data_IF_700576647217
#
_entry.id   IF_700576647217
#
_cell.length_a   1.000
_cell.length_b   1.000
_cell.length_c   1.000
_cell.angle_alpha   90.00
_cell.angle_beta   90.00
_cell.angle_gamma   90.00
#
_symmetry.space_group_name_H-M   'P 1'
#
loop_
_entity.id
_entity.type
_entity.pdbx_description
1 polymer ?
#
# COMPACT_ATOMS: atom_id res chain seq x y z
N UNK A 1 -8.66 9.31 28.84
CA UNK A 1 -8.56 9.45 27.60
C UNK A 1 -8.15 8.42 26.40
N UNK A 2 -6.66 7.99 26.36
CA UNK A 2 -6.48 6.78 25.57
C UNK A 2 -7.68 5.77 25.33
N UNK A 3 -7.91 5.12 27.00
CA UNK A 3 -8.51 4.00 26.63
C UNK A 3 -9.90 4.16 26.94
N UNK A 4 -10.60 5.23 26.81
CA UNK A 4 -11.78 5.89 26.04
C UNK A 4 -12.17 5.89 24.99
N UNK A 5 -11.17 6.41 24.22
CA UNK A 5 -11.09 6.24 22.82
C UNK A 5 -10.89 4.64 22.02
N UNK A 6 -9.93 3.97 22.86
CA UNK A 6 -9.96 2.38 22.42
C UNK A 6 -10.54 2.11 22.78
N UNK A 7 -11.75 2.37 23.66
CA UNK A 7 -13.20 1.71 24.16
C UNK A 7 -13.75 2.26 23.06
N UNK A 8 -14.27 3.26 22.80
CA UNK A 8 -15.20 3.75 21.94
C UNK A 8 -14.98 2.78 20.36
N UNK A 9 -13.92 2.83 19.89
CA UNK A 9 -13.37 2.45 18.74
C UNK A 9 -13.86 0.97 18.53
N UNK A 10 -13.46 -0.20 19.26
CA UNK A 10 -13.18 -1.09 19.96
C UNK A 10 -15.16 -1.39 19.83
N UNK A 11 -15.72 -0.95 20.55
CA UNK A 11 -17.38 -1.01 20.50
C UNK A 11 -17.35 -0.87 19.59
N UNK A 12 -17.29 0.06 18.41
CA UNK A 12 -17.75 0.51 17.08
C UNK A 12 -17.73 -0.71 16.46
N UNK A 13 -16.36 -0.90 16.43
CA UNK A 13 -16.07 -2.21 15.68
C UNK A 13 -16.90 -3.63 15.88
N UNK A 14 -16.61 -3.93 16.76
CA UNK A 14 -17.38 -5.33 17.19
C UNK A 14 -19.14 -4.87 17.00
N UNK A 15 -19.83 -3.98 17.22
CA UNK A 15 -20.59 -3.59 16.52
C UNK A 15 -21.33 -3.18 15.07
N UNK A 16 -19.93 -3.29 14.06
CA UNK A 16 -19.97 -3.62 12.38
C UNK A 16 -20.17 -2.14 12.63
N UNK A 17 -20.03 -0.79 13.12
CA UNK A 17 -19.71 0.56 12.62
C UNK A 17 -18.39 0.72 11.90
N UNK A 18 -18.86 0.78 10.40
CA UNK A 18 -17.29 1.56 9.60
C UNK A 18 -16.87 2.72 10.70
N UNK A 19 -15.39 2.49 10.64
CA UNK A 19 -14.45 2.97 11.80
C UNK A 19 -14.66 4.59 11.16
N UNK A 20 -14.93 5.20 10.22
CA UNK A 20 -14.94 6.69 10.13
C UNK A 20 -16.09 7.15 11.07
N UNK A 21 -16.97 6.07 11.51
CA UNK A 21 -18.00 6.81 12.35
C UNK A 21 -17.57 6.58 13.54
N UNK A 22 -17.11 5.41 14.13
CA UNK A 22 -16.02 5.24 15.25
C UNK A 22 -15.39 5.80 15.37
N UNK A 23 -14.74 7.03 14.63
CA UNK A 23 -13.89 8.13 15.04
C UNK A 23 -14.85 8.92 15.10
N UNK A 24 -15.72 9.39 14.37
CA UNK A 24 -16.82 10.96 14.53
C UNK A 24 -17.58 10.67 16.13
N UNK A 25 -17.77 9.50 16.04
CA UNK A 25 -18.58 9.31 17.84
C UNK A 25 -17.55 9.51 18.92
N UNK A 26 -16.18 8.96 18.57
CA UNK A 26 -14.71 8.94 19.38
C UNK A 26 -15.07 10.81 19.90
N UNK A 27 -14.43 10.99 18.35
CA UNK A 27 -14.34 12.96 18.91
C UNK A 27 -15.25 13.46 19.46
N UNK A 28 -16.55 13.23 19.17
CA UNK A 28 -17.72 13.91 19.62
C UNK A 28 -17.58 13.29 21.49
N UNK A 29 -17.46 12.07 21.69
CA UNK A 29 -17.70 11.64 22.88
C UNK A 29 -16.20 12.63 23.90
N UNK A 30 -15.05 12.48 23.39
CA UNK A 30 -14.01 13.37 24.06
C UNK A 30 -14.04 15.04 23.86
N UNK A 31 -14.50 14.69 23.16
CA UNK A 31 -14.91 16.32 23.46
C UNK A 31 -15.37 17.05 24.26
N UNK A 32 -16.80 16.24 24.43
CA UNK A 32 -17.92 16.14 25.43
C UNK A 32 -17.61 16.52 27.45
N UNK A 33 -16.47 14.95 27.10
CA UNK A 33 -15.53 15.11 27.96
C UNK A 33 -14.62 15.76 28.58
N UNK A 34 -14.41 16.79 27.46
CA UNK A 34 -12.67 17.66 27.88
C UNK A 34 -13.99 18.76 28.01
N UNK A 35 -14.98 19.05 27.90
CA UNK A 35 -15.02 20.51 27.68
C UNK A 35 -15.00 21.72 26.40
N UNK A 36 -14.66 20.30 25.54
CA UNK A 36 -13.95 21.10 24.14
C UNK A 36 -15.21 21.58 22.72
N UNK A 37 -14.99 22.67 22.98
CA UNK A 37 -16.26 23.11 21.98
C UNK A 37 -16.37 22.42 20.71
N UNK A 38 -17.73 22.02 20.51
CA UNK A 38 -17.86 21.00 18.92
C UNK A 38 -17.28 21.94 17.76
N UNK A 39 -17.25 23.25 17.67
CA UNK A 39 -16.62 23.95 16.57
C UNK A 39 -15.20 23.65 16.37
N UNK A 40 -14.46 23.32 17.51
CA UNK A 40 -13.03 23.02 17.15
C UNK A 40 -12.77 21.82 16.55
N UNK A 41 -13.76 20.62 16.65
CA UNK A 41 -13.76 19.45 15.97
C UNK A 41 -14.56 19.43 14.61
N UNK A 42 -14.99 20.74 14.45
CA UNK A 42 -15.32 20.94 12.75
C UNK A 42 -14.41 21.77 11.82
N UNK A 43 -13.59 22.65 12.78
CA UNK A 43 -12.37 23.19 12.35
C UNK A 43 -11.56 22.02 12.30
N UNK A 44 -10.96 21.41 12.94
CA UNK A 44 -10.06 20.39 12.99
C UNK A 44 -10.32 19.49 12.09
N UNK A 45 -11.48 18.87 11.76
CA UNK A 45 -12.19 18.08 10.71
C UNK A 45 -11.74 18.79 9.34
N UNK A 46 -12.23 19.58 8.83
CA UNK A 46 -12.14 20.66 7.47
C UNK A 46 -10.64 20.97 7.42
N UNK A 47 -9.78 21.37 8.27
CA UNK A 47 -8.23 21.27 8.33
C UNK A 47 -7.77 19.96 7.82
N UNK A 48 -8.20 19.21 7.97
CA UNK A 48 -7.45 17.15 7.99
C UNK A 48 -8.17 17.02 5.94
N UNK A 49 -9.17 17.56 5.99
CA UNK A 49 -9.29 17.61 4.64
C UNK A 49 -8.82 18.52 3.85
N UNK A 50 -8.84 19.77 3.93
CA UNK A 50 -8.60 20.86 2.74
C UNK A 50 -6.75 21.10 2.99
N UNK A 51 -6.27 20.04 2.53
CA UNK A 51 -5.22 20.14 2.08
C UNK A 51 -4.48 19.09 0.76
N UNK A 52 -3.83 20.11 0.18
CA UNK A 52 -2.78 20.41 -1.27
C UNK A 52 -2.67 18.74 -2.12
N UNK A 53 -1.40 18.38 -1.21
CA UNK A 53 -1.11 17.00 -1.08
C UNK A 53 -2.28 15.64 -0.84
N UNK A 54 -3.18 16.06 -0.63
CA UNK A 54 -4.47 15.43 -0.55
C UNK A 54 -4.74 15.02 -1.84
N UNK A 55 -4.82 16.24 -3.18
CA UNK A 55 -5.40 15.99 -4.88
C UNK A 55 -4.68 14.95 -5.52
N UNK A 56 -3.54 14.21 -4.56
CA UNK A 56 -3.21 12.98 -4.95
C UNK A 56 -3.80 12.28 -5.39
N UNK A 57 -4.22 11.67 -3.83
CA UNK A 57 -4.81 10.28 -3.70
C UNK A 57 -6.05 10.16 -4.84
N UNK A 58 -7.15 10.89 -5.38
CA UNK A 58 -7.97 10.97 -6.42
C UNK A 58 -7.32 10.48 -7.45
N UNK A 59 -6.32 11.82 -8.10
CA UNK A 59 -5.20 11.37 -9.15
C UNK A 59 -4.96 9.91 -9.47
N UNK A 60 -4.24 9.52 -8.60
CA UNK A 60 -3.78 8.35 -8.75
C UNK A 60 -4.41 6.74 -8.35
N UNK A 61 -5.96 7.17 -7.87
CA UNK A 61 -6.79 5.95 -7.63
C UNK A 61 -7.57 6.06 -9.02
N UNK A 62 -7.37 7.25 -9.80
CA UNK A 62 -8.00 7.40 -11.80
C UNK A 62 -6.97 6.81 -12.18
N UNK A 63 -5.65 7.11 -11.86
CA UNK A 63 -4.77 6.44 -12.87
C UNK A 63 -5.06 5.29 -12.84
N UNK A 64 -5.12 4.45 -11.25
CA UNK A 64 -5.10 2.80 -11.14
C UNK A 64 -6.32 2.35 -12.28
N UNK A 65 -7.54 3.37 -12.13
CA UNK A 65 -8.77 2.87 -13.05
C UNK A 65 -8.94 3.31 -14.64
N UNK A 66 -7.95 3.80 -15.07
CA UNK A 66 -7.68 4.08 -16.07
C UNK A 66 -6.55 3.13 -17.09
N UNK A 67 -5.43 2.70 -16.01
CA UNK A 67 -4.79 1.56 -16.08
C UNK A 67 -5.22 0.08 -16.12
N UNK A 68 -6.44 -0.27 -15.64
CA UNK A 68 -6.93 -1.47 -15.67
C UNK A 68 -7.92 -1.72 -16.27
N UNK A 69 -8.85 -0.41 -17.03
CA UNK A 69 -9.78 -0.76 -17.93
C UNK A 69 -9.44 -0.49 -19.55
N UNK A 70 -8.16 0.38 -19.36
CA UNK A 70 -7.47 1.29 -20.67
C UNK A 70 -6.00 0.55 -21.37
N UNK A 71 -6.19 -1.53 -20.98
CA UNK A 71 -5.11 -2.14 -21.13
C UNK A 71 -3.73 -1.61 -21.29
N UNK A 72 -3.13 -0.93 -20.20
CA UNK A 72 -2.14 -0.80 -19.86
C UNK A 72 -1.52 -1.80 -18.85
N UNK A 73 -2.21 -2.17 -17.90
CA UNK A 73 -2.42 -3.05 -16.92
C UNK A 73 -1.74 -4.60 -17.50
N UNK A 74 -2.56 -4.93 -18.86
CA UNK A 74 -2.68 -6.35 -19.48
C UNK A 74 -1.23 -6.30 -19.89
N UNK A 75 -0.93 -5.20 -20.64
CA UNK A 75 0.61 -5.34 -21.28
C UNK A 75 1.80 -5.08 -20.56
N UNK A 76 1.62 -4.36 -19.36
CA UNK A 76 3.06 -4.37 -18.00
C UNK A 76 3.22 -6.17 -17.67
N UNK A 77 1.34 -6.81 -17.67
CA UNK A 77 1.48 -8.14 -17.34
C UNK A 77 2.16 -9.08 -18.21
N UNK A 78 1.78 -8.68 -20.02
CA UNK A 78 2.08 -9.36 -20.85
C UNK A 78 3.85 -9.16 -20.78
N UNK A 79 4.25 -8.15 -20.56
CA UNK A 79 5.83 -7.54 -20.60
C UNK A 79 6.69 -8.74 -19.21
N UNK A 80 5.97 -8.31 -17.77
CA UNK A 80 6.04 -9.39 -17.20
C UNK A 80 6.56 -10.61 -17.60
N UNK A 81 5.31 -11.45 -18.59
CA UNK A 81 5.24 -12.51 -19.07
C UNK A 81 6.80 -12.90 -19.71
N UNK A 82 7.37 -12.01 -20.52
CA UNK A 82 8.40 -12.27 -21.45
C UNK A 82 9.67 -11.95 -20.63
N UNK A 83 9.93 -11.39 -19.72
CA UNK A 83 11.10 -10.54 -18.51
C UNK A 83 11.20 -12.31 -17.67
N UNK A 84 10.42 -12.64 -17.07
CA UNK A 84 10.15 -13.51 -16.23
C UNK A 84 9.67 -14.71 -16.09
N UNK A 85 8.81 -15.15 -17.15
CA UNK A 85 8.19 -16.37 -17.08
C UNK A 85 8.71 -17.53 -17.60
N UNK A 86 9.83 -17.62 -18.26
CA UNK A 86 11.00 -18.32 -18.13
C UNK A 86 11.86 -18.78 -16.72
N UNK A 87 11.53 -17.84 -15.90
CA UNK A 87 11.90 -18.28 -14.97
C UNK A 87 10.87 -19.31 -14.01
N UNK A 88 11.19 -20.50 -12.78
CA UNK A 88 11.05 -21.40 -12.42
C UNK A 88 9.68 -21.18 -12.10
N UNK A 89 8.38 -21.27 -12.10
CA UNK A 89 7.26 -20.52 -11.32
C UNK A 89 6.54 -20.32 -12.34
N UNK A 90 7.06 -19.71 -13.32
CA UNK A 90 6.49 -19.23 -14.41
C UNK A 90 5.65 -18.11 -14.48
N UNK A 91 3.70 -18.25 -14.58
CA UNK A 91 2.93 -17.40 -14.10
C UNK A 91 2.76 -16.64 -13.09
N UNK A 92 3.49 -17.18 -11.65
CA UNK A 92 3.75 -16.57 -10.44
C UNK A 92 4.57 -15.81 -10.14
N UNK A 93 6.14 -15.88 -10.73
CA UNK A 93 6.93 -14.81 -11.59
C UNK A 93 6.18 -13.83 -11.76
N UNK A 94 5.41 -13.94 -12.87
CA UNK A 94 4.45 -13.21 -13.80
C UNK A 94 4.04 -12.16 -12.95
N UNK A 95 3.30 -12.47 -11.71
CA UNK A 95 2.08 -12.32 -10.74
C UNK A 95 2.93 -11.40 -10.22
N UNK A 96 3.79 -11.88 -9.86
CA UNK A 96 4.64 -10.85 -8.87
C UNK A 96 5.45 -9.26 -9.37
N UNK A 97 6.16 -9.82 -10.70
CA UNK A 97 6.65 -8.85 -11.35
C UNK A 97 5.68 -7.87 -11.93
N UNK A 98 4.79 -8.59 -12.26
CA UNK A 98 3.72 -7.36 -12.82
C UNK A 98 2.97 -7.00 -11.46
N UNK A 99 2.71 -7.38 -10.12
CA UNK A 99 2.45 -6.55 -9.04
C UNK A 99 3.65 -5.20 -8.58
N UNK A 100 4.82 -5.56 -9.38
CA UNK A 100 5.84 -4.44 -8.96
C UNK A 100 5.74 -3.40 -9.85
N UNK A 101 5.07 -3.76 -11.43
CA UNK A 101 4.56 -2.53 -12.71
C UNK A 101 3.66 -2.09 -12.25
N UNK A 102 2.36 -2.66 -11.85
CA UNK A 102 1.26 -1.96 -11.64
C UNK A 102 0.82 -1.79 -10.47
N UNK A 103 0.92 -2.55 -9.46
CA UNK A 103 0.94 -2.71 -8.15
C UNK A 103 1.09 -0.36 -7.46
N UNK A 104 2.59 -0.84 -8.16
CA UNK A 104 2.80 0.40 -7.54
C UNK A 104 2.57 1.33 -8.51
N UNK A 105 1.84 1.58 -8.97
CA UNK A 105 0.59 2.83 -9.82
C UNK A 105 -0.71 2.54 -8.99
N UNK A 106 -1.19 1.39 -9.22
CA UNK A 106 -2.65 1.04 -8.41
C UNK A 106 -2.54 1.87 -7.07
N UNK A 107 -1.56 1.96 -6.09
CA UNK A 107 -1.05 2.16 -4.68
C UNK A 107 -2.10 1.81 -3.69
N UNK A 108 -2.90 0.30 -4.19
CA UNK A 108 -3.90 -0.21 -2.80
C UNK A 108 -3.59 -1.46 -3.42
N UNK A 109 -3.14 -2.27 -2.20
CA UNK A 109 -2.91 -3.87 -2.49
C UNK A 109 -4.77 -4.80 -2.36
N UNK A 110 -5.28 -4.00 -2.03
CA UNK A 110 -6.59 -4.48 -2.02
C UNK A 110 -7.08 -4.45 -3.23
N UNK A 111 -7.51 -3.64 -3.95
CA UNK A 111 -7.88 -2.76 -5.39
C UNK A 111 -6.60 -3.81 -6.34
N UNK A 112 -5.21 -4.35 -6.11
CA UNK A 112 -4.21 -4.91 -7.18
C UNK A 112 -4.89 -6.32 -6.87
N UNK A 113 -4.66 -7.00 -5.85
CA UNK A 113 -5.73 -8.10 -5.15
C UNK A 113 -6.48 -8.89 -6.61
N UNK A 114 -7.70 -7.61 -6.46
CA UNK A 114 -8.44 -7.65 -7.00
C UNK A 114 -8.69 -7.88 -8.71
N UNK A 115 -8.09 -6.94 -9.12
CA UNK A 115 -7.87 -6.44 -10.72
C UNK A 115 -6.72 -7.32 -11.59
N UNK A 116 -6.10 -7.96 -10.84
CA UNK A 116 -4.41 -8.51 -11.01
C UNK A 116 -4.74 -10.25 -11.16
N UNK A 117 -5.73 -10.53 -10.06
CA UNK A 117 -6.52 -11.83 -9.32
C UNK A 117 -6.99 -12.05 -10.80
N UNK A 118 -8.21 -11.45 -11.20
CA UNK A 118 -9.07 -11.89 -11.94
C UNK A 118 -8.23 -11.87 -13.47
N UNK A 119 -7.77 -11.51 -13.73
CA UNK A 119 -6.54 -11.81 -14.77
C UNK A 119 -5.68 -13.22 -14.73
N UNK A 120 -5.12 -12.76 -13.33
CA UNK A 120 -3.75 -13.84 -13.27
C UNK A 120 -4.46 -15.30 -12.92
N UNK A 121 -4.76 -15.24 -11.64
CA UNK A 121 -5.38 -16.56 -11.38
C UNK A 121 -6.13 -17.47 -11.65
N UNK A 122 -7.19 -16.95 -12.82
CA UNK A 122 -7.94 -18.14 -14.42
C UNK A 122 -7.17 -18.90 -14.83
N UNK A 123 -5.33 -17.60 -15.61
CA UNK A 123 -4.35 -18.26 -16.41
C UNK A 123 -3.14 -19.22 -15.30
N UNK A 124 -3.26 -18.95 -14.17
CA UNK A 124 -2.24 -20.05 -13.36
C UNK A 124 -2.98 -21.11 -13.26
N UNK A 125 -4.37 -21.25 -13.02
CA UNK A 125 -5.01 -22.21 -12.74
C UNK A 125 -4.95 -23.70 -14.18
N UNK A 126 -5.10 -22.66 -15.18
CA UNK A 126 -4.78 -23.69 -16.75
C UNK A 126 -3.28 -23.82 -16.75
N UNK A 127 -2.36 -23.32 -16.12
CA UNK A 127 -0.85 -23.63 -16.42
C UNK A 127 -0.53 -24.92 -14.97
N UNK A 128 -1.83 -25.24 -14.42
CA UNK A 128 -1.42 -26.89 -13.12
C UNK A 128 -1.20 -26.09 -11.75
N UNK A 129 -1.34 -24.36 -11.86
CA UNK A 129 -1.01 -23.94 -10.52
C UNK A 129 -2.60 -24.25 -9.61
N UNK A 130 -2.73 -24.52 -8.24
CA UNK A 130 -3.68 -25.19 -7.36
C UNK A 130 -4.65 -23.91 -7.26
N UNK A 131 -6.27 -23.93 -7.19
CA UNK A 131 -6.54 -22.76 -6.96
C UNK A 131 -6.26 -21.35 -5.32
N UNK A 132 -5.80 -22.30 -4.53
CA UNK A 132 -5.10 -21.36 -3.50
C UNK A 132 -3.65 -21.20 -3.67
N UNK A 133 -2.74 -21.70 -4.33
CA UNK A 133 -1.84 -21.41 -4.60
C UNK A 133 -1.59 -20.28 -5.46
N UNK A 134 -2.24 -19.97 -6.59
CA UNK A 134 -2.49 -19.39 -7.60
C UNK A 134 -3.29 -17.95 -6.74
N UNK A 135 -4.41 -18.12 -6.05
CA UNK A 135 -4.69 -16.72 -5.32
C UNK A 135 -3.94 -16.30 -4.09
N UNK A 136 -2.83 -17.35 -3.49
CA UNK A 136 -2.19 -16.93 -2.62
C UNK A 136 -1.08 -16.22 -3.20
N UNK A 137 -0.61 -16.30 -4.12
CA UNK A 137 0.99 -15.53 -5.03
C UNK A 137 0.27 -14.08 -5.14
N UNK A 138 -1.07 -14.18 -5.78
CA UNK A 138 -1.61 -12.91 -6.54
C UNK A 138 -1.87 -11.84 -5.60
N UNK A 139 -2.63 -12.66 -4.20
CA UNK A 139 -2.61 -11.84 -3.06
C UNK A 139 -1.25 -11.25 -2.38
N UNK A 140 -0.68 -12.19 -1.82
CA UNK A 140 0.46 -11.53 -1.58
C UNK A 140 1.55 -10.63 -1.92
N UNK A 141 1.39 -10.79 -3.40
CA UNK A 141 2.55 -9.37 -4.25
C UNK A 141 1.71 -8.36 -4.22
N UNK A 142 0.04 -8.26 -4.21
CA UNK A 142 -0.39 -7.17 -4.13
C UNK A 142 0.18 -5.97 -3.13
N UNK A 143 0.59 -6.29 -2.02
CA UNK A 143 1.21 -5.19 -0.92
C UNK A 143 2.82 -5.14 -2.03
N UNK A 144 2.98 -5.64 -2.82
CA UNK A 144 3.98 -4.40 -2.97
C UNK A 144 3.56 -3.14 -3.24
N UNK A 145 2.00 -2.99 -3.81
CA UNK A 145 1.62 -2.09 -4.76
C UNK A 145 1.47 -0.84 -3.24
N UNK A 146 1.33 -1.37 -2.14
CA UNK A 146 1.42 -0.09 -1.18
C UNK A 146 2.82 0.29 -0.61
N UNK A 147 3.65 -0.04 -1.61
CA UNK A 147 5.61 0.11 -1.10
C UNK A 147 6.16 0.94 -2.49
N UNK A 148 5.49 0.17 -3.21
CA UNK A 148 6.45 0.87 -4.60
C UNK A 148 5.39 2.29 -5.33
N UNK A 149 6.14 3.46 -5.31
CA UNK A 149 5.63 4.12 -5.84
C UNK A 149 4.89 4.84 -6.98
N UNK A 150 3.65 5.04 -7.38
CA UNK A 150 3.06 6.13 -6.40
C UNK A 150 1.96 4.97 -5.25
N UNK A 151 2.38 5.43 -4.17
CA UNK A 151 1.72 4.68 -2.97
C UNK A 151 0.65 5.59 -1.98
N UNK A 152 -0.98 5.05 -1.85
CA UNK A 152 -1.83 5.96 -1.27
C UNK A 152 -1.10 5.73 0.02
N UNK A 153 -1.16 4.75 0.99
CA UNK A 153 -0.85 4.48 2.35
C UNK A 153 0.31 5.65 2.53
N UNK A 154 1.72 5.47 1.72
CA UNK A 154 2.72 6.85 2.03
C UNK A 154 2.49 8.10 1.66
N UNK A 155 1.06 8.69 0.76
CA UNK A 155 0.59 10.06 0.90
C UNK A 155 0.10 9.88 2.03
N UNK A 156 -0.55 9.13 2.70
CA UNK A 156 -1.45 9.76 3.89
C UNK A 156 -0.68 9.21 5.47
N UNK A 157 0.51 8.81 4.98
CA UNK A 157 1.74 8.60 6.59
C UNK A 157 1.85 10.40 6.16
N UNK A 158 2.77 10.88 5.06
CA UNK A 158 3.24 11.86 4.58
C UNK A 158 1.84 13.22 5.32
N UNK A 159 1.14 13.21 4.85
CA UNK A 159 0.00 13.97 5.15
C UNK A 159 -0.18 13.96 6.93
N UNK A 160 -0.19 13.10 7.50
CA UNK A 160 -0.54 13.20 8.68
C UNK A 160 0.25 13.17 9.78
N UNK A 161 1.78 12.90 9.10
CA UNK A 161 2.87 13.16 9.69
C UNK A 161 3.52 14.38 9.57
N UNK A 162 3.34 15.14 8.58
CA UNK A 162 4.13 15.88 7.90
C UNK A 162 5.29 15.66 6.86
N UNK A 163 5.31 14.62 6.95
CA UNK A 163 7.05 13.91 5.98
C UNK A 163 6.78 14.24 4.63
N UNK A 164 7.81 14.48 3.82
CA UNK A 164 7.79 14.77 2.59
C UNK A 164 7.59 13.57 1.50
N UNK A 165 6.41 13.63 0.80
CA UNK A 165 5.72 12.56 0.32
C UNK A 165 6.43 12.10 -1.04
N UNK A 166 7.60 13.16 -1.95
CA UNK A 166 8.67 12.72 -1.89
C UNK A 166 9.87 11.65 -1.65
N UNK A 167 9.95 11.90 -1.05
CA UNK A 167 11.47 11.09 -0.16
C UNK A 167 10.22 10.08 0.44
N UNK A 168 8.98 10.03 1.13
CA UNK A 168 8.27 8.78 0.99
C UNK A 168 8.71 7.67 0.08
N UNK A 169 8.21 7.93 -1.04
CA UNK A 169 8.27 7.53 -2.46
C UNK A 169 9.90 7.01 -2.89
N UNK A 170 10.54 8.04 -2.80
CA UNK A 170 11.69 6.99 -3.19
C UNK A 170 12.44 6.44 -1.90
N UNK A 171 11.92 6.66 -0.91
CA UNK A 171 12.06 5.30 0.18
C UNK A 171 11.27 4.23 0.12
N UNK A 172 10.40 4.36 -0.39
CA UNK A 172 9.85 2.97 -0.70
C UNK A 172 10.16 2.29 -1.93
N UNK A 173 10.92 2.50 -3.13
CA UNK A 173 11.40 1.50 -3.75
C UNK A 173 12.25 0.58 -3.65
N UNK A 174 13.62 1.00 -3.02
CA UNK A 174 14.53 -0.20 -2.29
C UNK A 174 13.73 -1.14 -1.87
N UNK A 175 12.60 -1.16 -0.59
CA UNK A 175 12.06 -2.35 -0.24
C UNK A 175 10.74 -2.81 -0.85
N UNK A 176 10.34 -2.08 -1.32
CA UNK A 176 9.69 -2.83 -2.44
C UNK A 176 9.93 -3.56 -3.79
N UNK A 177 11.20 -3.75 -4.09
CA UNK A 177 12.26 -4.81 -4.72
C UNK A 177 12.49 -5.41 -3.84
N UNK A 178 13.09 -5.35 -2.69
CA UNK A 178 13.45 -6.12 -2.12
C UNK A 178 11.96 -7.37 -1.57
N UNK A 179 10.93 -6.82 -1.53
CA UNK A 179 9.73 -7.61 -0.98
C UNK A 179 9.30 -8.58 -2.26
N UNK A 180 9.65 -7.42 -3.04
CA UNK A 180 9.35 -8.40 -4.29
C UNK A 180 10.24 -9.50 -5.25
N UNK A 181 11.34 -9.63 -4.71
CA UNK A 181 12.77 -10.38 -4.94
C UNK A 181 12.46 -11.31 -3.83
N UNK A 182 12.13 -11.10 -2.49
CA UNK A 182 11.98 -11.81 -1.64
C UNK A 182 10.98 -13.52 -2.00
N UNK A 183 9.63 -12.60 -2.43
CA UNK A 183 8.23 -13.30 -3.33
C UNK A 183 8.66 -14.00 -4.41
N UNK A 184 9.78 -13.62 -5.37
CA UNK A 184 10.14 -14.31 -6.28
C UNK A 184 11.16 -15.59 -5.86
N UNK A 185 11.74 -15.41 -5.29
CA UNK A 185 12.72 -16.31 -4.45
C UNK A 185 11.96 -17.69 -3.81
N UNK A 186 10.63 -17.11 -2.97
CA UNK A 186 9.75 -18.32 -2.35
C UNK A 186 8.96 -18.82 -2.87
N UNK A 187 8.03 -18.02 -4.08
CA UNK A 187 7.57 -18.74 -5.32
C UNK A 187 8.83 -19.78 -6.40
N UNK A 188 10.08 -19.72 -6.35
CA UNK A 188 10.45 -20.35 -7.38
C UNK A 188 11.04 -22.01 -6.23
N UNK A 189 11.33 -21.55 -5.24
CA UNK A 189 11.43 -22.57 -4.28
C UNK A 189 9.74 -23.77 -4.06
N UNK A 190 8.66 -22.75 -3.88
CA UNK A 190 8.04 -23.10 -3.87
C UNK A 190 7.59 -24.28 -4.91
N UNK A 191 7.57 -23.76 -6.33
CA UNK A 191 7.31 -24.19 -7.81
C UNK A 191 8.82 -25.44 -7.99
N UNK A 192 9.59 -25.51 -7.14
CA UNK A 192 10.56 -26.38 -7.27
C UNK A 192 9.84 -28.01 -6.61
N UNK A 193 9.45 -27.56 -5.39
CA UNK A 193 8.81 -29.17 -4.80
C UNK A 193 7.17 -29.49 -5.11
N UNK A 194 6.73 -28.34 -5.90
CA UNK A 194 5.28 -28.88 -6.27
C UNK A 194 5.01 -28.75 -7.72
N UNK A 195 6.10 -29.01 -8.33
CA UNK A 195 6.00 -28.95 -9.94
C UNK A 195 4.96 -28.13 -10.95
N UNK A 196 4.10 -26.98 -9.81
CA UNK A 196 3.32 -26.54 -10.84
C UNK A 196 4.01 -24.95 -11.56
N UNK A 197 3.63 -24.55 -12.88
CA UNK A 197 3.96 -23.66 -12.83
C UNK A 197 4.88 -23.76 -14.55
N UNK A 198 4.32 -24.45 -15.47
CA UNK A 198 4.96 -24.32 -16.71
C UNK A 198 5.75 -23.45 -17.31
N UNK A 199 7.18 -23.28 -17.49
CA UNK A 199 7.84 -22.52 -17.47
C UNK A 199 7.99 -22.18 -19.00
N UNK A 200 7.80 -20.79 -19.46
CA UNK A 200 8.02 -20.68 -21.34
C UNK A 200 9.18 -20.85 -21.54
N UNK A 201 9.90 -21.33 -22.64
CA UNK A 201 10.78 -20.75 -22.98
C UNK A 201 11.26 -19.35 -23.67
N UNK A 202 12.20 -19.17 -22.49
CA UNK A 202 12.41 -17.72 -23.20
C UNK A 202 12.72 -17.57 -24.58
N UNK A 203 12.43 -16.61 -24.93
CA UNK A 203 12.62 -16.25 -26.57
C UNK A 203 12.50 -14.87 -27.00
N UNK A 204 13.92 -14.33 -27.69
CA UNK A 204 14.42 -12.60 -27.66
C UNK A 204 13.15 -11.82 -28.24
N UNK A 205 12.51 -12.87 -29.17
CA UNK A 205 11.57 -12.36 -30.24
C UNK A 205 9.94 -12.06 -29.60
N UNK A 206 9.33 -12.63 -28.66
CA UNK A 206 8.65 -12.47 -27.69
C UNK A 206 8.75 -11.13 -26.62
N UNK A 207 9.89 -11.02 -26.17
CA UNK A 207 10.26 -10.00 -25.49
C UNK A 207 10.12 -8.42 -26.06
N UNK A 208 10.78 -8.65 -27.06
CA UNK A 208 10.73 -7.62 -27.81
C UNK A 208 9.69 -7.38 -28.28
N UNK A 209 8.98 -7.98 -28.97
CA UNK A 209 7.41 -7.99 -29.33
C UNK A 209 6.55 -7.48 -27.78
N UNK A 210 7.10 -7.71 -27.03
CA UNK A 210 6.10 -7.65 -25.54
C UNK A 210 6.88 -6.39 -24.94
N UNK A 211 7.99 -5.88 -25.47
CA UNK A 211 8.39 -4.73 -25.22
C UNK A 211 7.95 -3.49 -25.73
N UNK A 212 7.97 -3.78 -27.36
CA UNK A 212 7.10 -3.11 -28.19
C UNK A 212 5.42 -2.60 -27.83
N UNK A 213 5.26 -3.49 -27.90
CA UNK A 213 3.34 -3.17 -26.96
C UNK A 213 3.50 -2.41 -25.98
N UNK A 214 4.40 -2.67 -24.59
CA UNK A 214 4.17 -2.37 -23.50
C UNK A 214 4.72 -0.71 -23.36
N UNK A 215 5.87 -0.23 -24.26
CA UNK A 215 6.64 0.91 -24.41
C UNK A 215 6.13 1.98 -24.07
N UNK A 216 4.51 2.72 -24.33
CA UNK A 216 3.77 3.35 -23.93
C UNK A 216 3.20 3.29 -22.89
N UNK A 217 2.98 2.06 -22.34
CA UNK A 217 3.08 1.56 -20.79
C UNK A 217 4.26 1.70 -19.85
N UNK A 218 5.42 1.78 -20.28
CA UNK A 218 6.56 2.03 -19.61
C UNK A 218 6.83 3.30 -19.17
N UNK A 219 6.28 4.34 -19.90
CA UNK A 219 6.64 5.56 -19.90
C UNK A 219 5.61 6.23 -18.27
N UNK A 220 4.63 5.66 -17.88
CA UNK A 220 4.26 6.15 -16.65
C UNK A 220 5.09 5.99 -15.89
N UNK A 221 5.51 4.68 -15.39
CA UNK A 221 6.78 5.13 -13.99
C UNK A 221 8.02 5.84 -13.96
N UNK A 222 8.16 6.26 -15.61
CA UNK A 222 9.10 6.95 -15.77
C UNK A 222 8.71 8.41 -15.52
N UNK A 223 7.46 8.74 -15.58
CA UNK A 223 6.85 10.43 -15.60
C UNK A 223 6.60 10.06 -14.06
N UNK A 224 6.29 9.57 -13.22
CA UNK A 224 5.68 9.49 -11.91
C UNK A 224 7.25 9.41 -11.40
N UNK A 225 7.96 8.22 -11.25
CA UNK A 225 9.34 8.19 -10.81
C UNK A 225 10.65 9.45 -10.89
N UNK A 226 10.77 9.33 -11.76
CA UNK A 226 11.46 10.42 -12.57
C UNK A 226 11.58 11.52 -12.66
N UNK A 227 9.90 11.80 -12.55
CA UNK A 227 9.35 13.88 -12.39
C UNK A 227 9.68 13.62 -11.32
N UNK A 228 9.27 12.97 -9.96
CA UNK A 228 9.40 13.55 -8.73
C UNK A 228 11.37 13.34 -8.39
N UNK A 229 11.86 12.58 -8.82
CA UNK A 229 13.18 12.25 -8.63
C UNK A 229 13.90 13.36 -9.14
N UNK A 230 13.50 13.76 -10.45
CA UNK A 230 14.27 14.92 -10.71
C UNK A 230 13.97 16.09 -10.70
N UNK A 231 13.26 16.15 -9.26
CA UNK A 231 12.61 17.97 -8.98
C UNK A 231 11.50 18.75 -10.13
N UNK A 232 11.24 17.82 -11.07
CA UNK A 232 10.39 18.40 -12.24
C UNK A 232 8.99 18.29 -11.10
N UNK A 233 8.41 17.38 -10.78
CA UNK A 233 7.19 17.31 -10.49
C UNK A 233 6.95 17.11 -8.73
N UNK A 234 5.84 18.00 -8.23
CA UNK A 234 5.50 17.69 -6.79
C UNK A 234 4.58 16.47 -7.13
N UNK A 235 4.56 15.34 -6.42
CA UNK A 235 3.32 14.01 -5.76
C UNK A 235 2.34 14.47 -6.92
N UNK A 236 1.51 15.39 -6.51
CA UNK A 236 0.41 16.09 -7.14
C UNK A 236 0.48 16.29 -8.37
N UNK A 237 1.79 16.57 -9.21
CA UNK A 237 1.71 17.50 -10.16
C UNK A 237 2.19 15.83 -11.21
N UNK A 238 2.79 15.25 -10.27
CA UNK A 238 2.92 13.85 -11.43
C UNK A 238 1.51 12.70 -11.33
N UNK A 239 0.88 12.61 -10.21
CA UNK A 239 -0.13 12.06 -10.64
C UNK A 239 -1.42 12.53 -11.46
N UNK A 240 -1.33 13.86 -11.52
CA UNK A 240 -2.12 14.89 -12.70
C UNK A 240 -1.29 14.56 -14.10
N UNK A 241 0.28 14.54 -14.71
CA UNK A 241 0.65 14.18 -15.40
C UNK A 241 0.46 13.13 -15.81
N UNK A 242 0.29 11.90 -14.86
CA UNK A 242 0.29 10.80 -15.28
C UNK A 242 -1.43 10.00 -15.77
N UNK A 243 -1.67 10.88 -14.73
CA UNK A 243 -3.25 10.58 -15.46
C UNK A 243 -3.70 11.23 -16.71
N UNK A 244 -3.65 12.69 -17.06
CA UNK A 244 -3.27 13.10 -18.44
C UNK A 244 -2.71 11.92 -19.83
N UNK A 245 -1.07 11.21 -18.87
CA UNK A 245 -0.69 10.41 -20.38
C UNK A 245 -1.52 9.44 -20.52
N UNK A 246 -1.76 8.64 -19.07
CA UNK A 246 -2.89 7.24 -19.18
C UNK A 246 -4.03 7.15 -19.92
N UNK A 247 -4.58 8.40 -19.95
CA UNK A 247 -6.37 8.50 -20.49
C UNK A 247 -5.29 8.62 -22.42
N UNK A 248 -4.51 9.57 -22.29
CA UNK A 248 -4.41 9.66 -24.01
C UNK A 248 -3.63 8.48 -24.58
N UNK A 249 -3.17 7.40 -23.71
CA UNK A 249 -2.23 6.50 -24.27
C UNK A 249 -3.78 5.52 -24.32
N UNK A 250 -4.73 5.34 -23.56
CA UNK A 250 -6.07 4.43 -23.62
C UNK A 250 -7.01 4.71 -24.67
N UNK A 251 -7.29 6.25 -24.37
CA UNK A 251 -8.29 6.62 -25.73
C UNK A 251 -7.84 6.72 -26.92
N UNK A 252 -6.60 7.45 -26.98
CA UNK A 252 -5.96 8.05 -28.63
C UNK A 252 -5.49 6.60 -28.93
N UNK A 253 -4.32 6.00 -28.63
CA UNK A 253 -3.14 4.35 -29.06
C UNK A 253 -3.86 3.19 -28.76
N UNK A 254 -4.29 2.75 -27.35
CA UNK A 254 -4.86 1.48 -27.30
C UNK A 254 -6.29 1.45 -27.77
N UNK A 255 -7.11 2.67 -27.49
CA UNK A 255 -8.85 3.05 -27.64
C UNK A 255 -9.19 1.82 -27.58
N UNK A 256 -9.05 1.32 -25.59
CA UNK A 256 -9.65 0.35 -24.98
C UNK A 256 -10.72 1.19 -24.08
N UNK A 257 -10.86 2.62 -24.13
CA UNK A 257 -11.93 3.45 -23.35
C UNK A 257 -12.35 4.26 -24.10
N UNK A 258 -13.99 4.24 -23.57
CA UNK A 258 -14.87 5.34 -24.77
C UNK A 258 -14.88 6.27 -23.75
N UNK A 259 -14.89 7.15 -24.54
CA UNK A 259 -15.48 8.61 -23.35
C UNK A 259 -16.81 8.10 -22.27
N UNK A 260 -17.57 7.34 -22.66
CA UNK A 260 -18.61 6.93 -21.39
C UNK A 260 -18.67 6.11 -20.48
N UNK A 261 -17.38 5.25 -20.20
CA UNK A 261 -16.60 4.85 -19.59
C UNK A 261 -15.97 5.62 -18.41
N UNK A 262 -15.71 6.54 -18.89
CA UNK A 262 -15.34 7.87 -17.69
C UNK A 262 -15.91 8.62 -16.83
N UNK A 263 -17.16 8.27 -16.80
CA UNK A 263 -18.16 8.69 -16.01
C UNK A 263 -18.32 7.37 -14.84
N UNK A 264 -18.18 6.51 -14.93
CA UNK A 264 -18.16 5.19 -14.43
C UNK A 264 -16.69 5.17 -13.60
N UNK A 265 -15.21 4.86 -14.59
CA UNK A 265 -14.54 5.43 -13.53
C UNK A 265 -14.45 7.22 -12.27
N UNK A 266 -15.01 7.75 -12.66
CA UNK A 266 -14.95 8.85 -11.73
C UNK A 266 -16.02 8.97 -10.78
N UNK A 267 -17.16 8.04 -10.99
CA UNK A 267 -18.15 7.36 -9.86
C UNK A 267 -17.25 6.76 -9.02
N UNK A 268 -16.58 5.63 -9.50
CA UNK A 268 -15.82 4.88 -9.01
C UNK A 268 -14.99 5.56 -7.63
N UNK A 269 -13.96 6.33 -8.27
CA UNK A 269 -12.77 7.08 -7.85
C UNK A 269 -13.24 7.55 -6.93
N UNK A 270 -14.37 8.50 -7.10
CA UNK A 270 -14.89 9.70 -6.19
C UNK A 270 -15.45 8.91 -4.47
N UNK A 271 -15.79 7.38 -5.11
CA UNK A 271 -16.52 7.10 -3.69
C UNK A 271 -15.47 6.16 -2.75
N UNK A 272 -14.39 5.51 -3.30
CA UNK A 272 -12.55 5.75 -2.96
C UNK A 272 -12.40 6.75 -1.97
N UNK A 273 -12.23 7.95 -2.97
CA UNK A 273 -11.57 9.10 -2.41
C UNK A 273 -12.81 10.07 -1.24
N UNK A 274 -14.01 9.57 -1.37
CA UNK A 274 -15.07 10.20 -0.17
C UNK A 274 -14.97 9.44 0.82
N UNK A 275 -14.27 8.06 1.37
CA UNK A 275 -14.27 7.06 2.09
C UNK A 275 -12.60 7.78 2.74
N UNK A 276 -11.83 7.79 2.16
CA UNK A 276 -10.38 8.38 2.95
C UNK A 276 -10.06 9.70 3.34
N UNK A 277 -11.41 10.62 2.74
CA UNK A 277 -11.38 12.24 2.96
C UNK A 277 -12.12 12.11 4.46
N UNK A 278 -13.04 10.73 4.60
CA UNK A 278 -14.09 11.14 5.94
C UNK A 278 -13.41 10.70 6.56
N UNK A 279 -12.41 9.51 6.92
CA UNK A 279 -11.51 8.82 7.80
C UNK A 279 -10.64 10.17 7.90
N UNK A 280 -9.78 10.62 7.16
CA UNK A 280 -9.03 12.03 7.79
C UNK A 280 -9.51 13.11 7.74
N UNK A 281 -10.44 13.26 8.22
CA UNK A 281 -11.52 14.49 8.59
C UNK A 281 -12.21 14.15 10.14
N UNK A 282 -12.46 13.24 10.75
CA UNK A 282 -12.23 12.48 11.93
C UNK A 282 -10.94 12.20 12.82
N UNK A 283 -10.29 11.51 11.84
CA UNK A 283 -8.78 11.36 12.32
C UNK A 283 -7.94 12.11 12.52
N UNK A 284 -8.02 13.00 12.15
CA UNK A 284 -7.28 13.92 12.23
C UNK A 284 -7.50 15.22 13.54
N UNK A 285 -9.05 15.28 13.75
CA UNK A 285 -9.39 15.70 14.81
C UNK A 285 -8.89 14.68 16.22
N UNK A 286 -8.99 13.12 16.32
CA UNK A 286 -8.42 12.54 17.04
C UNK A 286 -6.60 12.89 17.20
N UNK A 287 -6.34 12.65 16.05
CA UNK A 287 -4.42 12.89 16.20
C UNK A 287 -4.35 14.36 17.03
N UNK A 288 -5.09 15.66 16.85
CA UNK A 288 -5.18 16.57 17.73
C UNK A 288 -5.62 16.45 18.92
N UNK A 289 -6.35 15.56 19.43
CA UNK A 289 -7.04 15.14 20.94
C UNK A 289 -5.37 14.74 21.44
N UNK A 290 -5.15 13.61 21.02
CA UNK A 290 -3.72 12.43 21.40
C UNK A 290 -2.88 13.64 21.96
N UNK A 291 -2.55 14.89 20.89
CA UNK A 291 -1.46 15.68 20.93
C UNK A 291 -1.64 16.68 22.01
N UNK A 292 -2.95 17.07 22.14
CA UNK A 292 -3.08 17.84 23.28
C UNK A 292 -3.41 17.78 24.57
N UNK A 293 -3.42 16.36 24.68
CA UNK A 293 -3.62 15.34 26.12
C UNK A 293 -1.90 14.73 26.19
N UNK A 294 -0.89 15.33 25.33
CA UNK A 294 0.62 14.92 25.32
C UNK A 294 0.44 13.04 25.87
N UNK A 295 -0.02 12.40 24.58
CA UNK A 295 -0.40 11.45 24.90
C UNK A 295 0.61 10.33 24.17
N UNK A 296 1.37 10.37 23.24
CA UNK A 296 2.54 10.43 22.16
C UNK A 296 4.01 10.58 23.35
N UNK A 297 3.76 11.93 24.16
CA UNK A 297 5.15 12.13 24.98
C UNK A 297 5.02 10.99 26.36
N UNK A 298 3.85 10.62 26.65
CA UNK A 298 3.43 10.12 27.60
C UNK A 298 3.95 8.38 27.20
N UNK A 299 3.37 7.86 26.16
CA UNK A 299 3.92 6.38 25.50
C UNK A 299 5.26 6.47 25.27
N UNK A 300 6.03 7.37 24.82
CA UNK A 300 7.93 7.89 24.62
C UNK A 300 8.49 7.74 26.11
N UNK A 301 8.22 8.24 26.85
CA UNK A 301 8.75 8.32 28.59
C UNK A 301 8.36 6.36 28.58
N UNK A 302 7.51 5.28 28.54
CA UNK A 302 7.06 4.37 28.68
C UNK A 302 8.18 3.79 28.08
N UNK A 303 8.01 4.01 26.60
CA UNK A 303 8.83 2.63 25.79
C UNK A 303 10.07 3.10 25.94
N UNK A 304 11.06 4.05 25.98
CA UNK A 304 12.23 4.74 26.51
C UNK A 304 12.48 3.96 27.70
N UNK A 305 12.00 4.24 28.92
CA UNK A 305 12.10 3.02 30.03
C UNK A 305 12.17 1.57 30.02
N UNK A 306 11.55 0.97 28.68
CA UNK A 306 12.15 -0.54 28.70
C UNK A 306 13.44 -0.39 27.46
N UNK A 307 12.95 0.09 26.73
CA UNK A 307 14.26 0.13 25.72
C UNK A 307 15.04 1.50 25.62
N UNK A 308 16.25 2.21 24.97
CA UNK A 308 16.50 2.83 24.36
C UNK A 308 17.22 2.74 23.04
N UNK A 309 17.56 1.63 22.41
CA UNK A 309 18.49 0.89 21.77
C UNK A 309 17.27 0.62 19.96
N UNK A 310 17.58 1.49 19.36
CA UNK A 310 16.28 1.79 18.06
C UNK A 310 15.79 0.54 17.48
N UNK A 311 16.54 -0.77 17.60
CA UNK A 311 16.22 -2.00 17.17
C UNK A 311 15.34 -2.17 17.50
N UNK A 312 15.68 -2.66 19.09
CA UNK A 312 14.22 -3.00 19.93
C UNK A 312 13.20 -2.49 20.11
N UNK A 313 13.34 -0.90 19.81
CA UNK A 313 12.08 -0.21 19.73
C UNK A 313 11.35 -0.37 18.42
N UNK A 314 11.65 -0.67 17.35
CA UNK A 314 11.46 -0.68 16.01
C UNK A 314 10.24 -2.36 16.44
N UNK A 315 11.55 -3.39 16.99
CA UNK A 315 10.60 -4.48 16.78
C UNK A 315 9.40 -4.30 18.00
N UNK A 316 9.29 -3.83 18.86
CA UNK A 316 8.12 -3.48 20.00
C UNK A 316 6.78 -2.72 18.61
N UNK A 317 7.56 -1.47 18.30
CA UNK A 317 6.63 -1.10 17.66
C UNK A 317 6.09 -1.60 16.53
N UNK A 318 6.90 -2.54 15.65
CA UNK A 318 6.29 -3.53 14.53
C UNK A 318 5.47 -4.79 14.95
N UNK A 319 5.41 -5.11 16.15
CA UNK A 319 4.75 -6.41 16.73
C UNK A 319 3.73 -5.99 17.02
N UNK A 320 3.30 -4.51 17.62
CA UNK A 320 2.27 -3.37 18.10
C UNK A 320 1.57 -2.91 16.44
N UNK A 321 1.98 -2.59 15.42
CA UNK A 321 1.56 -2.53 14.34
C UNK A 321 0.34 -3.34 13.64
N UNK A 322 1.29 -4.70 13.53
CA UNK A 322 1.23 -6.24 13.14
C UNK A 322 -0.39 -6.83 13.85
N UNK A 323 -0.13 -6.42 15.43
CA UNK A 323 -1.49 -7.03 15.56
C UNK A 323 -2.91 -5.74 15.49
N UNK A 324 -2.78 -4.70 15.39
CA UNK A 324 -3.41 -3.39 14.89
C UNK A 324 -3.79 -3.55 13.91
N UNK A 325 -3.19 -4.23 12.69
CA UNK A 325 -3.26 -4.55 11.30
C UNK A 325 -4.18 -6.01 10.67
N UNK A 326 -4.17 -6.51 11.80
CA UNK A 326 -5.05 -8.25 12.16
C UNK A 326 -6.36 -7.51 11.95
N UNK A 327 -6.36 -6.43 12.90
CA UNK A 327 -7.88 -5.96 13.16
C UNK A 327 -8.50 -4.95 12.44
N UNK A 328 -7.87 -3.94 12.09
CA UNK A 328 -7.89 -2.75 11.30
C UNK A 328 -7.08 -3.02 9.54
N UNK A 329 -8.48 -2.17 9.44
CA UNK A 329 -7.47 -2.07 7.33
C UNK A 329 -6.84 -1.04 7.19
N UNK A 330 -6.04 -1.24 6.61
CA UNK A 330 -4.87 -0.13 6.29
C UNK A 330 -4.95 1.58 6.41
N UNK A 331 -6.17 2.04 5.67
CA UNK A 331 -6.13 3.37 5.79
C UNK A 331 -5.92 3.78 7.03
N UNK A 332 -7.27 3.50 7.61
CA UNK A 332 -7.53 3.44 9.02
C UNK A 332 -6.41 3.49 10.15
N UNK A 333 -5.68 2.44 10.19
CA UNK A 333 -4.62 1.84 11.08
C UNK A 333 -3.52 2.95 10.82
N UNK A 334 -3.11 3.06 9.27
CA UNK A 334 -1.93 4.31 9.13
C UNK A 334 -2.42 5.65 9.69
N UNK A 335 -3.83 6.22 9.58
CA UNK A 335 -4.31 7.62 10.01
C UNK A 335 -4.13 7.61 11.64
N UNK A 336 -4.13 6.63 12.07
CA UNK A 336 -4.24 7.08 14.05
C UNK A 336 -2.92 6.66 14.00
N UNK A 337 -2.30 4.97 13.85
CA UNK A 337 -1.00 5.18 14.22
C UNK A 337 -0.18 5.69 13.50
N UNK A 338 0.37 6.60 12.64
CA UNK A 338 1.45 7.16 11.90
C UNK A 338 1.66 8.46 13.09
N UNK A 339 0.87 9.38 13.63
CA UNK A 339 0.67 10.52 14.18
C UNK A 339 1.71 10.29 15.47
N UNK A 340 0.71 8.92 16.12
CA UNK A 340 1.03 8.70 17.46
C UNK A 340 2.97 7.91 17.59
N UNK A 341 3.00 7.26 16.63
CA UNK A 341 4.05 6.52 16.46
C UNK A 341 5.44 7.13 16.17
N UNK A 342 5.40 8.13 15.29
CA UNK A 342 6.19 8.85 14.42
C UNK A 342 7.35 9.83 15.72
N UNK A 343 6.56 10.40 16.48
CA UNK A 343 7.32 11.20 17.22
C UNK A 343 7.82 10.27 18.32
N UNK A 344 7.63 8.85 18.30
CA UNK A 344 8.52 8.14 19.26
C UNK A 344 9.48 7.82 18.37
N UNK A 345 9.16 7.29 17.71
CA UNK A 345 10.73 6.28 16.72
C UNK A 345 11.67 7.96 15.99
N UNK A 346 11.13 9.02 16.03
CA UNK A 346 12.20 10.36 15.68
C UNK A 346 13.16 10.82 16.66
N UNK A 347 12.29 10.38 18.35
CA UNK A 347 13.05 10.79 19.41
C UNK A 347 14.31 9.81 19.51
N UNK A 348 14.55 8.60 19.06
CA UNK A 348 15.96 7.68 19.01
C UNK A 348 16.58 7.76 17.40
N UNK A 349 16.18 8.96 17.29
CA UNK A 349 17.15 9.09 15.41
C UNK A 349 16.86 8.26 14.50
N UNK A 350 15.28 7.61 14.24
CA UNK A 350 14.81 6.93 13.39
C UNK A 350 14.69 7.90 12.34
N UNK A 351 14.52 7.63 11.03
CA UNK A 351 13.97 8.73 10.07
C UNK A 351 12.84 8.49 9.43
N UNK A 352 11.79 9.60 9.80
CA UNK A 352 10.56 9.61 9.84
C UNK A 352 9.80 8.79 8.27
N UNK A 353 10.62 9.23 7.00
CA UNK A 353 10.27 8.48 5.73
C UNK A 353 10.91 7.06 5.80
N UNK A 354 11.83 6.62 6.81
CA UNK A 354 11.74 5.38 6.55
C UNK A 354 10.52 4.52 7.40
N UNK A 355 10.36 5.24 8.47
CA UNK A 355 9.46 4.58 9.58
C UNK A 355 8.08 4.38 8.66
N UNK A 356 7.81 5.62 7.67
CA UNK A 356 6.37 5.35 7.02
C UNK A 356 6.27 4.56 6.09
N UNK A 357 7.82 4.18 5.44
CA UNK A 357 7.53 3.07 4.52
C UNK A 357 7.43 1.51 5.53
N UNK A 358 7.92 1.22 6.03
CA UNK A 358 8.05 0.02 8.43
C UNK A 358 6.72 -0.26 7.80
N UNK A 359 5.97 0.82 8.19
CA UNK A 359 4.46 0.87 8.78
C UNK A 359 3.62 0.63 7.44
N UNK A 360 3.94 1.19 6.89
CA UNK A 360 3.22 0.86 4.73
C UNK A 360 3.36 -0.77 5.04
N UNK A 361 4.26 -1.63 5.09
CA UNK A 361 5.35 -2.90 4.89
C UNK A 361 4.17 -3.83 6.08
N UNK A 362 3.96 -3.22 7.11
CA UNK A 362 3.76 -4.12 8.26
C UNK A 362 2.13 -4.22 8.56
N UNK A 363 1.71 -3.03 8.37
CA UNK A 363 0.24 -3.09 7.84
C UNK A 363 -0.42 -3.75 6.62
N UNK A 364 0.65 -3.58 5.19
CA UNK A 364 0.67 -4.17 4.53
C UNK A 364 -0.08 -6.07 4.94
N UNK A 365 1.38 -6.32 5.79
CA UNK A 365 1.53 -8.07 6.10
C UNK A 365 -0.03 -8.03 7.13
N UNK A 366 -0.56 -6.93 7.48
CA UNK A 366 -1.95 -7.21 8.32
C UNK A 366 -3.02 -7.24 7.37
N UNK A 367 -2.78 -6.56 6.36
CA UNK A 367 -4.10 -7.08 5.34
C UNK A 367 -3.91 -8.64 4.56
N UNK A 368 -2.81 -9.05 4.76
CA UNK A 368 -3.04 -10.61 4.43
C UNK A 368 -3.24 -11.43 5.35
N UNK A 369 -3.32 -11.00 6.78
CA UNK A 369 -3.39 -12.00 7.79
C UNK A 369 -4.83 -12.10 8.58
N UNK A 370 -5.65 -13.31 8.93
CA UNK A 370 -6.59 -13.10 9.75
C UNK A 370 -6.66 -12.32 11.22
N UNK A 371 -7.51 -11.95 11.61
CA UNK A 371 -9.01 -12.68 11.31
C UNK A 371 -9.77 -11.73 10.36
N UNK A 372 -9.75 -10.82 10.11
CA UNK A 372 -10.13 -9.45 9.18
C UNK A 372 -8.98 -9.86 7.52
N UNK A 373 -8.27 -9.51 7.50
CA UNK A 373 -7.21 -9.42 6.46
C UNK A 373 -7.89 -8.89 4.99
N UNK A 374 -8.25 -7.76 4.28
CA UNK A 374 -8.59 -7.63 3.41
C UNK A 374 -8.31 -7.81 2.55
N UNK A 375 -7.55 -7.96 1.89
CA UNK A 375 -6.39 -8.39 1.04
C UNK A 375 -7.33 -10.40 0.60
N UNK A 376 -6.85 -11.24 1.69
CA UNK A 376 -7.28 -12.56 1.79
C UNK A 376 -8.87 -12.15 1.30
N UNK A 377 -9.70 -11.84 2.21
CA UNK A 377 -11.38 -11.83 1.66
C UNK A 377 -11.44 -11.25 -0.13
N UNK A 378 -10.64 -10.53 -0.31
CA UNK A 378 -10.67 -10.16 -1.98
C UNK A 378 -10.07 -11.12 -2.59
N UNK A 379 -9.15 -11.83 -1.91
CA UNK A 379 -8.49 -12.94 -2.62
C UNK A 379 -9.04 -14.57 -2.72
N UNK A 380 -10.07 -14.55 -1.77
CA UNK A 380 -10.84 -15.62 -1.34
C UNK A 380 -12.24 -15.83 -2.62
N UNK A 381 -12.78 -14.25 -2.66
CA UNK A 381 -13.76 -13.84 -3.39
C UNK A 381 -13.08 -14.35 -5.21
N UNK A 382 -12.01 -13.18 -5.24
CA UNK A 382 -12.23 -13.68 -6.89
C UNK A 382 -10.99 -14.87 -7.05
N UNK A 383 -10.54 -15.91 -6.58
CA UNK A 383 -9.97 -17.16 -6.05
C UNK A 383 -10.78 -18.29 -6.19
N UNK A 384 -12.14 -17.94 -5.68
CA UNK A 384 -13.21 -19.17 -5.31
C UNK A 384 -12.53 -19.86 -4.46
N UNK A 385 -11.89 -19.59 -3.58
CA UNK A 385 -10.86 -20.53 -2.31
C UNK A 385 -11.67 -19.92 -0.90
N UNK A 386 -11.64 -21.26 0.27
CA UNK A 386 -12.06 -20.64 1.17
C UNK A 386 -10.37 -20.15 2.13
N UNK A 387 -11.05 -20.01 2.95
CA UNK A 387 -10.37 -18.94 3.85
C UNK A 387 -8.64 -19.94 4.23
N UNK A 388 -9.22 -20.86 4.95
CA UNK A 388 -8.72 -21.83 5.28
C UNK A 388 -7.61 -22.17 4.83
N UNK A 389 -7.83 -22.90 3.43
CA UNK A 389 -6.84 -22.74 2.51
C UNK A 389 -5.85 -21.75 1.52
N UNK A 390 -6.54 -20.33 1.77
CA UNK A 390 -6.13 -19.56 0.92
C UNK A 390 -4.53 -19.31 1.95
N UNK A 391 -4.86 -19.56 3.35
CA UNK A 391 -4.21 -18.97 4.67
C UNK A 391 -2.94 -20.23 4.56
N UNK A 392 -3.33 -21.55 4.74
CA UNK A 392 -2.50 -22.53 4.11
C UNK A 392 -1.97 -22.70 2.93
N UNK A 393 -1.21 -21.54 2.07
CA UNK A 393 -1.23 -21.66 0.77
C UNK A 393 -0.35 -20.75 0.98
N UNK A 394 -0.40 -19.83 1.90
CA UNK A 394 0.47 -18.26 1.97
C UNK A 394 1.32 -17.85 3.30
N UNK A 395 1.43 -19.64 4.07
CA UNK A 395 2.31 -19.92 5.05
C UNK A 395 3.68 -19.62 4.78
N UNK A 396 4.53 -19.96 3.61
CA UNK A 396 5.81 -19.52 2.94
C UNK A 396 6.47 -18.34 3.13
N UNK A 397 4.96 -17.80 2.02
CA UNK A 397 4.88 -16.17 1.94
C UNK A 397 5.16 -15.34 3.35
N UNK A 398 4.01 -15.50 3.97
CA UNK A 398 4.12 -15.38 5.20
C UNK A 398 5.83 -14.99 6.15
N UNK A 399 6.58 -16.22 5.97
CA UNK A 399 7.67 -16.43 6.44
C UNK A 399 8.60 -15.61 5.40
N UNK A 400 8.51 -15.36 4.49
CA UNK A 400 9.19 -14.00 3.36
C UNK A 400 8.92 -13.20 3.86
N UNK A 401 7.46 -12.29 3.93
CA UNK A 401 7.63 -11.14 4.46
C UNK A 401 8.02 -11.10 5.88
N UNK A 402 8.04 -11.99 7.16
CA UNK A 402 8.14 -11.46 7.77
C UNK A 402 10.11 -11.56 7.95
N UNK A 403 10.90 -12.19 7.20
CA UNK A 403 12.11 -12.23 7.01
C UNK A 403 12.78 -10.84 6.24
N UNK A 404 11.87 -10.75 5.35
CA UNK A 404 12.32 -9.26 5.13
C UNK A 404 11.85 -8.33 5.88
N UNK A 405 11.10 -8.21 6.71
CA UNK A 405 10.28 -7.18 7.69
C UNK A 405 11.51 -7.35 8.61
N UNK A 406 12.03 -8.31 9.30
CA UNK A 406 13.71 -8.18 10.28
C UNK A 406 14.81 -7.71 9.45
N UNK A 407 14.98 -7.87 7.93
CA UNK A 407 16.39 -7.19 7.51
C UNK A 407 15.99 -5.95 7.28
N UNK A 408 14.55 -5.34 7.18
CA UNK A 408 14.48 -3.53 6.60
C UNK A 408 14.89 -3.29 8.37
N UNK A 409 13.78 -3.66 9.31
CA UNK A 409 14.42 -3.60 10.75
C UNK A 409 16.08 -3.06 11.24
N UNK A 410 16.60 -4.49 10.72
CA UNK A 410 18.24 -4.94 11.58
C UNK A 410 18.91 -3.53 10.53
N UNK A 411 18.57 -3.73 9.27
CA UNK A 411 19.69 -2.80 8.34
C UNK A 411 18.32 -1.43 7.73
N UNK A 412 18.72 -0.37 8.32
CA UNK A 412 18.01 0.79 8.20
C UNK A 412 18.76 1.55 6.77
N UNK A 413 19.85 1.25 6.62
CA UNK A 413 20.53 1.93 5.67
C UNK A 413 20.21 1.55 3.96
N UNK A 414 19.08 0.29 4.08
CA UNK A 414 18.42 -0.85 2.74
C UNK A 414 17.57 0.62 2.52
N UNK A 415 16.43 1.09 3.63
CA UNK A 415 15.40 2.18 2.76
C UNK A 415 16.11 3.67 2.80
N UNK A 416 17.14 3.89 3.64
CA UNK A 416 17.15 5.65 3.89
C UNK A 416 18.67 5.92 2.65
N UNK A 417 19.42 5.04 1.87
CA UNK A 417 20.32 4.97 1.27
C UNK A 417 20.17 6.03 0.39
N UNK A 418 19.12 5.49 -0.52
CA UNK A 418 18.33 5.79 -1.52
C UNK A 418 18.09 7.05 -1.56
N UNK A 419 16.90 7.71 -1.05
CA UNK A 419 17.17 8.84 -0.47
C UNK A 419 17.86 9.97 0.07
N UNK A 420 18.92 9.12 0.83
CA UNK A 420 19.78 10.24 1.22
C UNK A 420 21.11 10.36 0.33
N UNK A 421 20.86 9.97 -1.14
CA UNK A 421 21.80 9.99 -2.02
C UNK A 421 21.37 11.01 -3.23
N UNK A 422 19.94 11.07 -3.22
CA UNK A 422 19.63 11.67 -4.11
C UNK A 422 18.88 13.38 -3.82
N UNK A 423 19.65 13.82 -2.77
CA UNK A 423 20.00 15.36 -2.44
C UNK A 423 18.23 15.91 -2.44
N UNK A 424 17.44 14.97 -2.20
CA UNK A 424 15.86 15.38 -1.80
C UNK A 424 16.06 15.41 -0.24
N UNK A 425 16.47 16.40 -0.02
CA UNK A 425 16.61 17.01 1.31
C UNK A 425 15.15 17.62 1.68
N UNK A 426 14.31 16.74 2.50
CA UNK A 426 12.74 17.59 2.72
C UNK A 426 13.50 18.68 3.10
N UNK A 427 12.32 20.17 2.42
CA UNK A 427 12.52 20.98 3.21
C UNK A 427 11.06 20.94 3.49
#
# INVERSE_FOLDING_TARGET
>A
MLWIFLGILFASIALGLPIAFGLGVAAVVLAVMSDIPLSILIEQSVRGVNNFPLLAIPFFILVGEVMSTGGIARRLMELAGALVGFVRGGLGQVAITGSMFFGGISGSAVADTAATGAMMIPSMKQQGYSAPQATAINTVSSVIGIIIPPSIPLILFGIVTETSISRLFIAGIVPGLLIGFGLMVTTFIMASFGGAGQTRKFRLDLLWQAFKAAWLALVLPVIVIGGIIGGVFTATEAAVAALLYSLFISLVFYREIRLRDLWGMLIRTARLTGMVLLLLAFATVIAWFLTINMVPQTLVRQVQAITQDPFWLLMIVAALLLLVGFVMDLTPAMVIMAPMLTPIVTTVGVDPAYFGVLMAFILGIGLLTPPVGTCLYVGCGVGKVSMEALVKAMLPYYAALLVVLVMLIAFPGIVTWLPDITAVRGN
#
